data_IF_642819031293
#
_entry.id   IF_642819031293
#
_cell.length_a   1.000
_cell.length_b   1.000
_cell.length_c   1.000
_cell.angle_alpha   90.00
_cell.angle_beta   90.00
_cell.angle_gamma   90.00
#
_symmetry.space_group_name_H-M   'P 1'
#
loop_
_entity.id
_entity.type
_entity.pdbx_description
1 polymer ?
#
# COMPACT_ATOMS: atom_id res chain seq x y z
N UNK A 1 -6.01 5.66 16.85
CA UNK A 1 -6.42 5.46 15.98
C UNK A 1 -7.27 6.47 14.45
N UNK A 2 -7.34 6.03 13.28
CA UNK A 2 -8.31 6.91 12.22
C UNK A 2 -9.60 6.62 12.52
N UNK A 3 -10.32 8.18 12.60
CA UNK A 3 -11.83 7.99 12.68
C UNK A 3 -12.07 8.38 11.05
N UNK A 4 -12.92 7.11 10.97
CA UNK A 4 -13.83 6.70 10.06
C UNK A 4 -13.50 7.69 8.55
N UNK A 5 -14.49 9.26 8.95
CA UNK A 5 -14.15 9.75 7.94
C UNK A 5 -12.67 10.00 6.92
N UNK A 6 -11.85 9.84 7.94
CA UNK A 6 -10.18 10.20 7.72
C UNK A 6 -10.17 8.84 6.81
N UNK A 7 -10.25 8.03 7.07
CA UNK A 7 -9.89 6.31 6.56
C UNK A 7 -10.73 6.96 5.12
N UNK A 8 -11.69 6.85 5.41
CA UNK A 8 -12.75 6.94 3.69
C UNK A 8 -11.67 8.28 2.76
N UNK A 9 -11.82 9.43 3.44
CA UNK A 9 -10.66 10.10 2.08
C UNK A 9 -9.23 9.59 1.86
N UNK A 10 -8.44 8.62 2.74
CA UNK A 10 -7.55 8.24 2.05
C UNK A 10 -7.61 6.88 1.11
N UNK A 11 -8.62 6.10 1.66
CA UNK A 11 -9.22 5.44 0.41
C UNK A 11 -9.73 5.99 -0.78
N UNK A 12 -10.26 7.07 -1.29
CA UNK A 12 -10.81 7.86 -1.90
C UNK A 12 -9.59 8.12 -2.68
N UNK A 13 -8.74 8.61 -1.94
CA UNK A 13 -7.59 8.96 -2.72
C UNK A 13 -6.58 8.08 -3.08
N UNK A 14 -6.66 6.94 -2.46
CA UNK A 14 -5.32 6.05 -2.64
C UNK A 14 -5.80 4.40 -3.88
N UNK A 15 -7.22 4.46 -3.50
CA UNK A 15 -8.26 4.01 -4.26
C UNK A 15 -7.46 4.03 -5.79
N UNK A 16 -8.07 5.29 -6.56
CA UNK A 16 -7.63 5.51 -8.08
C UNK A 16 -6.47 4.81 -8.30
N UNK A 17 -5.50 5.57 -7.74
CA UNK A 17 -3.56 5.54 -8.20
C UNK A 17 -3.60 4.10 -7.91
N UNK A 18 -3.68 3.30 -6.92
CA UNK A 18 -3.34 1.85 -7.27
C UNK A 18 -3.99 1.26 -8.30
N UNK A 19 -5.16 1.67 -8.66
CA UNK A 19 -6.00 1.12 -9.92
C UNK A 19 -5.71 1.72 -11.29
N UNK A 20 -4.76 2.72 -11.22
CA UNK A 20 -4.06 2.82 -12.55
C UNK A 20 -2.81 2.32 -12.22
N UNK A 21 -2.10 2.20 -11.18
CA UNK A 21 -1.21 0.94 -10.96
C UNK A 21 -0.85 -0.47 -11.51
N UNK A 22 -2.15 -1.04 -11.15
CA UNK A 22 -2.24 -2.35 -11.25
C UNK A 22 -3.76 -2.68 -10.89
N UNK A 23 -4.52 -2.44 -11.70
CA UNK A 23 -6.01 -3.02 -11.23
C UNK A 23 -6.17 -4.18 -10.84
N UNK A 24 -5.47 -5.19 -10.72
CA UNK A 24 -5.26 -6.07 -9.39
C UNK A 24 -5.18 -6.16 -8.73
N UNK A 25 -4.87 -4.91 -8.54
CA UNK A 25 -4.29 -4.65 -6.78
C UNK A 25 -5.62 -4.22 -5.70
N UNK A 26 -6.17 -4.80 -5.04
CA UNK A 26 -6.80 -4.55 -4.00
C UNK A 26 -6.46 -3.91 -2.50
N UNK A 27 -6.95 -2.57 -2.62
CA UNK A 27 -6.89 -2.14 -0.98
C UNK A 27 -8.01 -2.48 -0.08
N UNK A 28 -7.53 -3.18 0.95
CA UNK A 28 -8.39 -3.39 1.84
C UNK A 28 -8.74 -2.44 3.13
N UNK A 29 -7.68 -1.86 3.92
CA UNK A 29 -7.52 -1.26 4.66
C UNK A 29 -6.56 -0.26 5.05
N UNK A 30 -6.25 0.50 5.52
CA UNK A 30 -5.28 2.06 6.02
C UNK A 30 -5.07 1.58 7.78
N UNK A 31 -4.11 1.37 7.55
CA UNK A 31 -3.94 1.66 9.37
C UNK A 31 -2.82 3.18 9.81
N UNK A 32 -3.51 3.49 10.31
CA UNK A 32 -2.23 5.02 11.23
C UNK A 32 -2.13 4.39 12.50
N UNK A 33 -0.76 4.35 12.98
CA UNK A 33 -0.05 4.07 13.84
C UNK A 33 -0.60 4.84 15.35
N UNK A 34 -0.39 5.01 16.23
CA UNK A 34 -0.98 5.48 17.87
C UNK A 34 -0.17 7.02 17.64
N UNK A 35 1.06 6.54 17.06
CA UNK A 35 1.91 8.35 17.21
C UNK A 35 1.61 9.27 15.94
N UNK A 36 0.69 8.67 15.11
CA UNK A 36 0.16 9.40 13.70
C UNK A 36 1.73 9.85 12.93
N UNK A 37 2.54 8.80 13.02
CA UNK A 37 3.80 9.37 11.87
C UNK A 37 3.92 8.06 11.29
N UNK A 38 2.85 7.15 11.23
CA UNK A 38 3.22 5.62 10.26
C UNK A 38 2.37 5.57 9.82
N UNK A 39 1.74 5.51 8.42
CA UNK A 39 0.63 5.01 7.72
C UNK A 39 1.02 4.00 6.73
N UNK A 40 -0.05 2.91 6.86
CA UNK A 40 0.28 1.05 6.42
C UNK A 40 -0.93 1.02 5.44
N UNK A 41 -0.74 0.62 3.84
CA UNK A 41 -1.68 0.47 3.16
C UNK A 41 -1.70 -0.91 2.94
N UNK A 42 -2.67 -1.77 3.29
CA UNK A 42 -2.83 -3.38 3.36
C UNK A 42 -3.37 -3.43 2.35
N UNK A 43 -3.19 -4.23 1.21
CA UNK A 43 -3.53 -4.63 -0.11
C UNK A 43 -3.57 -6.40 -0.23
N UNK A 44 -4.28 -6.13 -1.27
CA UNK A 44 -3.64 -8.13 -2.16
C UNK A 44 -4.19 -8.12 -3.41
N UNK A 45 -3.10 -9.46 -3.73
CA UNK A 45 -3.56 -9.33 -5.35
C UNK A 45 -3.05 -10.67 -5.55
N UNK A 46 -4.36 -11.03 -6.01
CA UNK A 46 -4.89 -12.74 -6.12
C UNK A 46 -4.35 -13.28 -4.82
N UNK A 47 -4.20 -14.23 -4.30
CA UNK A 47 -3.47 -14.51 -3.04
C UNK A 47 -2.77 -14.01 -2.17
N UNK A 48 -2.18 -13.30 -3.02
CA UNK A 48 -0.45 -12.61 -2.37
C UNK A 48 -1.00 -11.37 -0.76
N UNK A 49 -1.42 -11.16 0.18
CA UNK A 49 -0.99 -10.46 1.02
C UNK A 49 0.02 -8.86 0.90
N UNK A 50 -0.02 -7.76 0.65
CA UNK A 50 0.55 -6.79 0.41
C UNK A 50 0.52 -5.60 1.74
N UNK A 51 1.64 -5.36 2.69
CA UNK A 51 1.42 -3.88 2.98
C UNK A 51 2.52 -3.13 2.66
N UNK A 52 2.10 -1.63 2.30
CA UNK A 52 3.64 -0.68 2.37
C UNK A 52 2.81 0.10 3.05
N UNK A 53 3.77 0.48 3.76
CA UNK A 53 3.76 1.66 4.87
C UNK A 53 4.79 2.65 4.12
N UNK A 54 4.48 3.99 4.85
CA UNK A 54 5.15 5.08 4.77
C UNK A 54 4.87 6.20 5.72
N UNK A 55 6.01 7.35 5.78
CA UNK A 55 5.42 8.12 6.73
C UNK A 55 4.28 9.09 6.05
N UNK A 56 3.33 9.17 7.57
CA UNK A 56 1.82 10.39 7.53
C UNK A 56 2.28 11.25 6.66
N UNK A 57 3.73 12.23 6.86
CA UNK A 57 3.78 13.74 6.52
C UNK A 57 4.14 13.72 5.21
N UNK A 58 4.67 12.46 4.56
CA UNK A 58 5.17 12.22 3.35
C UNK A 58 3.91 12.10 3.02
N UNK A 59 2.58 11.16 2.87
CA UNK A 59 1.55 10.60 2.33
C UNK A 59 1.02 11.91 2.18
N UNK A 60 0.49 13.06 3.10
CA UNK A 60 0.07 14.23 3.37
C UNK A 60 0.62 15.43 2.30
N UNK A 61 1.68 15.46 2.26
CA UNK A 61 2.36 16.23 1.35
C UNK A 61 3.18 16.38 0.41
N UNK A 62 2.68 14.64 -0.45
CA UNK A 62 2.90 14.46 -2.03
C UNK A 62 1.56 14.67 -2.83
N UNK A 63 2.49 15.20 -3.81
CA UNK A 63 1.11 15.06 -4.81
C UNK A 63 0.72 13.46 -5.25
N UNK A 64 -0.57 13.79 -6.22
CA UNK A 64 -0.69 12.36 -6.08
C UNK A 64 -0.01 11.57 -7.51
N UNK A 65 0.58 12.76 -8.53
CA UNK A 65 2.05 12.06 -9.08
C UNK A 65 2.75 11.21 -8.46
N UNK A 66 3.77 12.12 -7.57
CA UNK A 66 4.80 11.55 -6.46
C UNK A 66 4.24 10.35 -5.49
N UNK A 67 3.33 10.41 -5.18
CA UNK A 67 2.36 9.13 -4.50
C UNK A 67 2.30 8.13 -5.52
N UNK A 68 2.13 8.21 -6.29
CA UNK A 68 1.36 6.99 -7.67
C UNK A 68 3.27 6.31 -8.02
N UNK A 69 4.03 7.11 -7.73
CA UNK A 69 5.17 6.76 -8.44
C UNK A 69 5.72 5.88 -7.08
N UNK A 70 5.88 6.08 -5.62
CA UNK A 70 6.25 5.39 -4.88
C UNK A 70 5.45 4.48 -4.43
N UNK A 71 4.52 4.37 -4.29
CA UNK A 71 3.41 3.10 -4.67
C UNK A 71 3.35 1.94 -5.40
N UNK A 72 3.88 2.71 -6.68
CA UNK A 72 4.47 1.65 -7.71
C UNK A 72 5.62 0.45 -7.65
N UNK A 73 6.67 2.06 -6.81
CA UNK A 73 7.85 1.27 -6.54
C UNK A 73 7.89 0.14 -5.44
N UNK A 74 7.22 0.72 -4.27
CA UNK A 74 6.78 -0.20 -3.06
C UNK A 74 6.09 -1.02 -3.36
N UNK A 75 5.48 -1.39 -4.23
CA UNK A 75 4.73 -2.52 -5.05
C UNK A 75 5.25 -3.28 -5.84
N UNK A 76 5.87 -2.95 -6.70
CA UNK A 76 7.18 -3.94 -7.35
C UNK A 76 7.98 -4.30 -6.30
N UNK A 77 8.44 -3.87 -5.77
CA UNK A 77 9.52 -4.28 -4.65
C UNK A 77 8.72 -5.34 -3.78
N UNK A 78 7.74 -5.61 -3.31
CA UNK A 78 7.16 -6.14 -2.20
C UNK A 78 6.66 -7.67 -3.32
N UNK A 79 6.16 -7.65 -4.30
CA UNK A 79 5.63 -8.24 -5.00
C UNK A 79 7.10 -9.43 -5.50
N UNK A 80 8.20 -8.81 -5.96
CA UNK A 80 9.40 -9.53 -5.84
C UNK A 80 10.05 -9.95 -4.63
N UNK A 81 9.67 -9.65 -3.70
CA UNK A 81 10.40 -10.08 -2.41
C UNK A 81 9.67 -11.43 -2.24
N UNK A 82 7.66 -11.11 -2.64
CA UNK A 82 6.83 -11.85 -2.32
C UNK A 82 7.39 -13.30 -3.21
N UNK A 83 7.69 -13.39 -4.32
CA UNK A 83 7.66 -14.19 -5.44
C UNK A 83 8.99 -15.12 -4.97
N UNK A 84 10.59 -14.76 -4.61
CA UNK A 84 11.43 -15.10 -4.20
C UNK A 84 10.84 -16.04 -2.97
N UNK A 85 10.46 -15.38 -1.86
CA UNK A 85 9.91 -16.22 -0.59
C UNK A 85 9.77 -17.75 -1.01
N UNK A 86 8.79 -17.70 -2.32
CA UNK A 86 7.65 -19.18 -2.36
C UNK A 86 8.59 -19.69 -3.27
N UNK A 87 9.70 -19.28 -4.43
CA UNK A 87 10.25 -19.95 -5.17
C UNK A 87 11.67 -20.75 -3.72
N UNK A 88 11.95 -19.87 -2.93
CA UNK A 88 12.84 -21.04 -2.05
C UNK A 88 12.12 -21.83 -1.28
N UNK A 89 10.64 -21.57 -0.92
CA UNK A 89 9.68 -22.67 -0.26
C UNK A 89 9.27 -23.88 -0.92
N UNK A 90 9.05 -23.95 -2.01
CA UNK A 90 9.15 -24.99 -3.51
C UNK A 90 10.64 -26.03 -3.52
N UNK A 91 11.52 -25.31 -3.42
CA UNK A 91 12.91 -25.53 -3.52
C UNK A 91 13.38 -27.06 -2.35
N UNK A 92 12.60 -26.61 -0.73
CA UNK A 92 13.07 -27.10 0.50
C UNK A 92 12.29 -28.29 0.42
#
# INVERSE_FOLDING_TARGET
MLGEDRRNKILQRVGPLLHDIDPDVHLHEVVLDSTRQQLAFVMQKGEWPIVIGMNWLDYVSHRDEDLKERLAESLKTRLETARQRQAREEEA
#
